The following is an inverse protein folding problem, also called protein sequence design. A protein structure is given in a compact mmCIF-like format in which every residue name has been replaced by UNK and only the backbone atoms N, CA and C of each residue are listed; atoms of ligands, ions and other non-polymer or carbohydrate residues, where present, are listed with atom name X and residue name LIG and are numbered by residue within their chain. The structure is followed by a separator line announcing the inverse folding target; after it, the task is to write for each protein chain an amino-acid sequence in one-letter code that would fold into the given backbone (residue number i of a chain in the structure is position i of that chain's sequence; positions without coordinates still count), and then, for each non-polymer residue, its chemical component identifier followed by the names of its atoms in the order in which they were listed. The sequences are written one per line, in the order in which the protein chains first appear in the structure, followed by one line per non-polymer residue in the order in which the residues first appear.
data_IF_074881317872
#
_entry.id   IF_074881317872
#
_cell.length_a   1.000
_cell.length_b   1.000
_cell.length_c   1.000
_cell.angle_alpha   90.00
_cell.angle_beta   90.00
_cell.angle_gamma   90.00
#
_symmetry.space_group_name_H-M   'P 1'
#
loop_
_entity.id
_entity.type
_entity.pdbx_description
1 polymer ?
#
# COMPACT_ATOMS: atom_id res chain seq x y z
N UNK A 1 17.89 -0.88 -20.53
CA UNK A 1 17.85 -1.91 -19.10
C UNK A 1 18.23 -1.02 -18.20
N UNK A 2 19.10 -0.62 -17.58
CA UNK A 2 19.82 -0.13 -16.75
C UNK A 2 19.13 1.01 -15.97
N UNK A 3 18.62 2.14 -16.84
CA UNK A 3 17.77 3.06 -16.38
C UNK A 3 16.42 3.23 -16.05
N UNK A 4 15.88 1.48 -16.77
CA UNK A 4 15.01 1.17 -15.96
C UNK A 4 14.98 0.43 -14.24
N UNK A 5 16.10 -0.29 -14.44
CA UNK A 5 16.29 -1.42 -12.94
C UNK A 5 16.98 0.30 -12.37
N UNK A 6 17.38 1.23 -12.32
CA UNK A 6 17.35 2.30 -11.33
C UNK A 6 15.81 3.01 -10.72
N UNK A 7 15.02 2.80 -11.69
CA UNK A 7 13.67 3.62 -11.19
C UNK A 7 13.04 2.29 -10.15
N UNK A 8 13.04 0.85 -10.58
CA UNK A 8 12.60 0.37 -10.10
C UNK A 8 13.34 -0.19 -8.58
N UNK A 9 14.59 0.21 -8.47
CA UNK A 9 14.68 0.71 -7.09
C UNK A 9 14.43 0.99 -6.18
N UNK A 10 13.60 1.61 -6.49
CA UNK A 10 12.68 3.20 -5.46
C UNK A 10 11.18 1.74 -4.65
N UNK A 11 11.05 0.76 -5.75
CA UNK A 11 9.91 0.05 -5.69
C UNK A 11 10.37 -0.98 -4.33
N UNK A 12 11.53 -0.79 -3.77
CA UNK A 12 11.98 -1.61 -2.99
C UNK A 12 11.44 -1.11 -1.62
N UNK A 13 11.33 0.70 -1.30
CA UNK A 13 11.04 0.99 -0.84
C UNK A 13 9.37 0.84 -0.32
N UNK A 14 8.67 0.69 -1.17
CA UNK A 14 6.99 0.57 -1.42
C UNK A 14 6.17 0.11 -0.50
N UNK A 15 5.18 -0.18 0.21
CA UNK A 15 4.52 -0.84 0.43
C UNK A 15 3.71 -1.91 -0.66
N UNK A 16 3.16 -1.15 -1.53
CA UNK A 16 2.27 -1.97 -2.33
C UNK A 16 2.91 -1.34 -3.64
N UNK A 17 3.21 -2.49 -5.00
CA UNK A 17 3.63 -2.09 -5.96
C UNK A 17 2.16 -2.28 -7.17
N UNK A 18 2.17 -1.00 -7.96
CA UNK A 18 1.45 -0.87 -9.08
C UNK A 18 1.50 -1.37 -9.91
N UNK A 19 1.31 -2.22 -10.99
CA UNK A 19 1.67 -2.38 -12.00
C UNK A 19 0.43 -2.46 -13.14
N UNK A 20 0.74 -1.05 -13.92
CA UNK A 20 -0.32 -1.05 -14.75
C UNK A 20 0.24 -1.27 -15.90
N UNK A 21 -0.62 -1.97 -16.76
CA UNK A 21 -0.11 -2.94 -18.12
C UNK A 21 -1.60 -1.56 -19.06
N UNK A 22 -1.10 -1.90 -20.22
CA UNK A 22 -1.18 -1.31 -21.10
C UNK A 22 -1.72 -2.71 -22.20
N UNK A 23 -3.11 -2.84 -22.20
CA UNK A 23 -3.33 -3.77 -23.23
C UNK A 23 -3.77 -3.81 -24.55
N UNK A 24 -3.56 -2.44 -24.96
CA UNK A 24 -3.49 -1.93 -26.31
C UNK A 24 -2.08 -2.53 -27.05
N UNK A 25 -1.22 -2.86 -26.17
CA UNK A 25 0.23 -3.02 -27.18
C UNK A 25 -0.16 -4.32 -26.92
N UNK A 26 0.83 -5.06 -28.35
CA UNK A 26 0.63 -6.07 -29.07
C UNK A 26 1.78 -7.18 -28.32
N UNK A 27 2.90 -6.48 -27.38
CA UNK A 27 3.96 -7.43 -26.83
C UNK A 27 3.68 -7.20 -25.03
N UNK A 28 2.51 -7.34 -25.34
CA UNK A 28 2.06 -6.72 -23.58
C UNK A 28 2.65 -7.59 -22.37
N UNK A 29 2.29 -9.05 -23.32
CA UNK A 29 2.90 -10.36 -22.29
C UNK A 29 4.02 -10.18 -21.96
N UNK A 30 5.11 -9.90 -23.16
CA UNK A 30 6.14 -10.07 -22.92
C UNK A 30 6.71 -8.76 -21.95
N UNK A 31 6.43 -7.84 -22.17
CA UNK A 31 6.86 -6.18 -21.12
C UNK A 31 6.52 -6.87 -19.78
N UNK A 32 4.87 -7.75 -19.72
CA UNK A 32 4.61 -8.12 -18.12
C UNK A 32 5.50 -9.20 -17.79
N UNK A 33 6.02 -9.72 -18.59
CA UNK A 33 7.38 -11.14 -18.04
C UNK A 33 8.47 -10.32 -17.65
N UNK A 34 8.67 -9.60 -18.39
CA UNK A 34 10.11 -8.66 -18.20
C UNK A 34 10.02 -7.82 -16.37
N UNK A 35 8.88 -7.37 -16.37
CA UNK A 35 8.63 -5.85 -15.26
C UNK A 35 8.72 -7.58 -14.09
N UNK A 36 7.81 -8.47 -14.18
CA UNK A 36 8.22 -9.27 -12.95
C UNK A 36 9.56 -10.13 -12.68
N UNK A 37 10.27 -10.60 -13.80
CA UNK A 37 11.80 -10.57 -13.84
C UNK A 37 12.64 -9.84 -12.89
N UNK A 38 12.41 -8.37 -13.62
CA UNK A 38 13.09 -7.24 -12.85
C UNK A 38 12.68 -7.43 -11.93
N UNK A 39 11.49 -7.22 -11.19
CA UNK A 39 11.08 -7.02 -9.29
C UNK A 39 11.84 -7.84 -9.08
N UNK A 40 11.97 -9.34 -9.51
CA UNK A 40 12.62 -10.71 -8.44
C UNK A 40 13.93 -10.68 -9.04
N UNK A 41 14.81 -10.69 -9.53
CA UNK A 41 16.14 -9.92 -9.94
C UNK A 41 16.22 -8.66 -8.81
N UNK A 42 15.48 -7.91 -8.73
CA UNK A 42 15.95 -6.65 -7.29
C UNK A 42 15.54 -7.35 -5.86
N UNK A 43 15.03 -8.28 -5.66
CA UNK A 43 14.37 -9.16 -4.50
C UNK A 43 13.29 -8.21 -4.18
N UNK A 44 12.25 -7.88 -5.08
CA UNK A 44 11.37 -7.31 -4.69
C UNK A 44 10.27 -8.41 -4.69
N UNK A 45 9.64 -9.37 -3.39
CA UNK A 45 9.00 -10.65 -3.90
C UNK A 45 7.83 -10.25 -2.25
N UNK A 46 8.00 -9.23 -1.74
CA UNK A 46 7.16 -9.24 -0.18
C UNK A 46 6.31 -8.51 -0.41
N UNK A 47 6.03 -7.91 -1.62
CA UNK A 47 5.18 -6.40 -1.59
C UNK A 47 3.88 -7.04 -2.57
N UNK A 48 2.90 -6.26 -1.92
CA UNK A 48 1.59 -6.77 -2.42
C UNK A 48 1.67 -5.94 -3.81
N UNK A 49 1.51 -6.79 -4.96
CA UNK A 49 1.38 -6.62 -6.10
C UNK A 49 -0.68 -6.35 -6.74
N UNK A 50 -0.53 -5.03 -7.15
CA UNK A 50 -1.96 -5.13 -7.89
C UNK A 50 -1.73 -4.62 -9.27
N UNK A 51 -2.20 -5.97 -10.19
CA UNK A 51 -1.87 -5.41 -11.90
C UNK A 51 -3.33 -4.59 -12.08
N UNK A 52 -3.16 -3.59 -12.49
CA UNK A 52 -4.19 -2.86 -13.48
C UNK A 52 -4.50 -2.82 -14.67
N UNK A 53 -5.29 -3.48 -15.63
CA UNK A 53 -5.09 -3.69 -16.99
C UNK A 53 -5.91 -2.59 -17.55
N UNK A 54 -5.20 -1.58 -17.88
CA UNK A 54 -5.45 -0.54 -18.59
C UNK A 54 -5.60 -0.82 -20.11
N UNK A 55 -7.07 0.46 -20.94
CA UNK A 55 -7.52 -0.12 -21.93
C UNK A 55 -7.41 -0.83 -22.53
N UNK A 56 -8.71 -1.99 -21.83
CA UNK A 56 -9.40 -2.76 -21.65
C UNK A 56 -10.35 -2.58 -23.11
N UNK A 57 -10.97 -1.72 -23.00
CA UNK A 57 -11.42 -1.11 -24.64
C UNK A 57 -10.86 -2.01 -25.91
N UNK A 58 -9.80 -1.65 -25.97
CA UNK A 58 -8.91 -1.95 -27.33
C UNK A 58 -8.98 -3.19 -27.28
N UNK A 59 -9.34 -4.34 -26.49
CA UNK A 59 -9.24 -6.00 -26.40
C UNK A 59 -10.08 -6.38 -26.98
N UNK A 60 -11.84 -5.64 -26.36
CA UNK A 60 -12.98 -6.37 -26.52
C UNK A 60 -13.13 -5.96 -27.69
N UNK A 61 -13.26 -4.30 -28.37
CA UNK A 61 -13.16 -4.03 -29.60
C UNK A 61 -12.26 -5.09 -30.69
N UNK A 62 -11.11 -5.48 -30.46
CA UNK A 62 -10.44 -6.62 -31.22
C UNK A 62 -10.81 -8.28 -30.77
N UNK A 63 -12.05 -8.10 -30.09
CA UNK A 63 -12.66 -9.51 -29.92
C UNK A 63 -11.78 -10.49 -29.07
N UNK A 64 -10.76 -10.08 -28.49
CA UNK A 64 -9.50 -10.59 -27.95
C UNK A 64 -9.83 -11.24 -26.47
N UNK A 65 -9.65 -11.60 -26.09
CA UNK A 65 -9.69 -12.04 -24.21
C UNK A 65 -8.88 -11.12 -23.51
N UNK A 66 -9.57 -10.51 -22.01
CA UNK A 66 -8.60 -9.95 -21.54
C UNK A 66 -7.77 -10.64 -20.51
N UNK A 67 -6.65 -10.70 -20.41
CA UNK A 67 -5.72 -11.06 -19.76
C UNK A 67 -5.65 -11.40 -18.60
N UNK A 68 -5.25 -12.19 -17.61
CA UNK A 68 -4.88 -12.66 -16.20
C UNK A 68 -3.84 -12.39 -15.48
N UNK A 69 -3.36 -11.74 -14.54
CA UNK A 69 -1.95 -11.57 -13.75
C UNK A 69 -2.40 -12.93 -12.87
N UNK A 70 -1.55 -13.83 -13.12
CA UNK A 70 -1.87 -15.16 -11.48
C UNK A 70 -0.77 -15.13 -10.77
N UNK A 71 0.27 -14.12 -10.74
CA UNK A 71 1.20 -13.46 -10.25
C UNK A 71 0.79 -12.45 -8.85
N UNK A 72 -0.11 -11.71 -9.54
CA UNK A 72 -0.93 -10.35 -8.55
C UNK A 72 -1.62 -10.80 -7.78
N UNK A 73 -1.79 -9.98 -6.69
CA UNK A 73 -2.74 -10.23 -5.28
C UNK A 73 -3.76 -9.85 -6.23
N UNK A 74 -4.08 -8.72 -6.46
CA UNK A 74 -5.64 -8.36 -6.74
C UNK A 74 -5.12 -7.79 -8.48
N UNK A 75 -6.15 -7.96 -9.08
CA UNK A 75 -6.17 -6.88 -10.34
C UNK A 75 -7.42 -6.14 -10.49
N UNK A 76 -7.44 -5.15 -11.15
CA UNK A 76 -8.25 -4.37 -11.75
C UNK A 76 -8.14 -3.91 -13.32
N UNK A 77 -9.61 -4.04 -13.70
CA UNK A 77 -9.90 -3.50 -15.17
C UNK A 77 -9.97 -1.99 -15.71
N UNK A 78 -9.49 -1.46 -16.63
CA UNK A 78 -9.47 0.32 -16.21
C UNK A 78 -9.72 0.40 -17.96
N UNK A 79 -10.78 0.85 -17.82
CA UNK A 79 -11.37 1.50 -19.33
C UNK A 79 -12.13 2.81 -19.18
N UNK A 80 -11.51 4.09 -19.72
CA UNK A 80 -12.28 5.06 -20.40
C UNK A 80 -12.79 5.46 -18.50
N UNK A 81 -11.60 5.34 -17.75
CA UNK A 81 -11.80 6.39 -16.24
C UNK A 81 -12.77 5.29 -14.87
N UNK A 82 -13.34 4.26 -16.07
CA UNK A 82 -14.18 2.62 -15.59
C UNK A 82 -13.11 2.15 -14.76
N UNK A 83 -13.07 1.83 -13.63
CA UNK A 83 -12.33 0.80 -12.58
C UNK A 83 -11.61 0.97 -11.74
N UNK A 84 -11.44 2.45 -11.41
CA UNK A 84 -10.61 3.49 -10.62
C UNK A 84 -11.91 3.31 -9.39
N UNK A 85 -12.76 3.17 -9.43
CA UNK A 85 -13.34 2.57 -8.11
C UNK A 85 -12.81 1.48 -7.39
N UNK A 86 -13.11 0.38 -8.12
CA UNK A 86 -12.11 -0.89 -7.86
C UNK A 86 -11.25 -0.72 -7.33
N UNK A 87 -10.16 -0.27 -7.87
CA UNK A 87 -8.83 0.30 -7.45
C UNK A 87 -9.02 0.71 -6.36
N UNK A 88 -9.55 2.05 -6.09
CA UNK A 88 -9.30 2.88 -4.53
C UNK A 88 -9.81 2.25 -3.94
N UNK A 89 -10.78 1.36 -3.84
CA UNK A 89 -11.23 -0.10 -3.00
C UNK A 89 -10.30 -0.78 -1.86
N UNK A 90 -9.84 -1.40 -3.76
CA UNK A 90 -8.55 -2.69 -3.21
C UNK A 90 -7.69 -1.69 -2.11
N UNK A 91 -7.07 -0.69 -3.06
CA UNK A 91 -6.00 0.16 -2.05
C UNK A 91 -6.54 0.58 -0.60
N UNK A 92 -7.30 0.91 -0.76
CA UNK A 92 -8.42 1.17 0.43
C UNK A 92 -8.13 -0.01 1.30
N UNK A 93 -8.25 -1.20 1.23
CA UNK A 93 -8.59 -2.39 1.78
C UNK A 93 -7.12 -2.93 2.27
N UNK A 94 -6.21 -2.76 1.17
CA UNK A 94 -5.12 -2.86 1.66
C UNK A 94 -3.97 -2.68 2.94
N UNK A 95 -4.52 -1.07 2.79
CA UNK A 95 -4.09 0.22 3.60
C UNK A 95 -4.51 0.03 5.48
N UNK A 96 -6.05 -0.29 5.28
CA UNK A 96 -6.67 -0.67 6.29
C UNK A 96 -6.18 -2.00 7.21
N UNK A 97 -6.01 -3.16 5.94
CA UNK A 97 -5.09 -4.11 6.64
C UNK A 97 -4.41 -4.66 7.20
N UNK A 98 -3.56 -3.29 6.97
CA UNK A 98 -1.92 -3.30 7.91
C UNK A 98 -1.77 -2.18 8.90
N UNK A 99 -3.27 -1.94 9.26
CA UNK A 99 -3.12 -0.90 10.61
C UNK A 99 -4.01 -1.88 11.55
N UNK A 100 -3.58 -1.42 12.87
CA UNK A 100 -4.04 -2.09 13.92
C UNK A 100 -4.32 -1.29 14.52
N UNK A 101 -5.58 -1.63 15.39
CA UNK A 101 -6.08 -0.53 16.54
C UNK A 101 -5.67 -0.65 17.71
N UNK A 102 -5.30 0.93 18.07
CA UNK A 102 -4.64 1.29 19.19
C UNK A 102 -5.64 1.84 20.09
N UNK A 103 -5.91 1.13 21.73
CA UNK A 103 -6.86 2.39 22.94
C UNK A 103 -5.29 2.52 23.95
N UNK A 104 -5.27 3.44 24.40
CA UNK A 104 -3.92 3.74 24.82
C UNK A 104 -4.60 5.60 25.77
N UNK A 105 -4.22 5.14 27.35
CA UNK A 105 -3.68 6.10 27.66
C UNK A 105 -2.63 7.48 27.99
N UNK A 106 -2.20 8.02 27.47
CA UNK A 106 -1.20 8.71 27.06
C UNK A 106 -1.10 10.12 28.56
N UNK A 107 0.39 9.79 29.20
CA UNK A 107 0.50 10.70 30.24
C UNK A 107 0.71 12.42 29.48
N UNK A 108 -0.08 13.34 29.99
CA UNK A 108 0.27 14.88 29.22
C UNK A 108 1.86 15.21 28.81
N UNK A 109 2.83 14.45 29.26
CA UNK A 109 4.52 14.01 28.74
C UNK A 109 4.92 13.57 27.94
N UNK A 110 3.79 12.36 27.31
CA UNK A 110 3.59 11.98 26.02
C UNK A 110 3.54 12.59 24.92
N UNK A 111 2.73 13.92 25.13
CA UNK A 111 1.67 14.32 23.88
C UNK A 111 2.83 14.37 22.70
N UNK A 112 3.97 14.05 22.50
CA UNK A 112 4.57 13.89 21.50
C UNK A 112 4.08 12.80 20.26
N UNK A 113 3.63 10.97 21.18
CA UNK A 113 2.91 10.56 20.62
C UNK A 113 1.48 10.34 19.82
N UNK A 114 0.97 11.63 20.41
CA UNK A 114 -0.50 12.14 19.62
C UNK A 114 -0.35 12.49 18.38
N UNK A 115 1.02 13.32 18.18
CA UNK A 115 1.23 14.08 17.16
C UNK A 115 1.60 12.72 16.35
N UNK A 116 1.96 11.76 16.28
CA UNK A 116 2.67 10.83 15.63
C UNK A 116 1.09 10.38 15.54
N UNK A 117 0.75 9.83 16.26
CA UNK A 117 -0.70 9.27 15.89
C UNK A 117 -1.32 10.27 14.62
N UNK A 118 -1.76 11.41 14.93
CA UNK A 118 -2.86 12.51 14.20
C UNK A 118 -1.46 12.52 12.71
N UNK A 119 -0.37 12.70 12.91
CA UNK A 119 0.41 12.04 11.25
C UNK A 119 0.27 11.12 10.56
N UNK A 120 0.25 9.81 10.87
CA UNK A 120 0.06 8.76 10.31
C UNK A 120 -0.71 7.69 10.88
N UNK A 121 -2.01 7.55 11.54
CA UNK A 121 -2.57 7.22 12.29
C UNK A 121 -4.06 7.86 11.63
N UNK A 122 -5.20 7.17 11.87
CA UNK A 122 -6.67 7.67 11.96
C UNK A 122 -7.27 7.88 13.87
N UNK A 123 -7.05 8.67 13.70
CA UNK A 123 -7.59 9.05 14.72
C UNK A 123 -8.97 8.85 14.82
N UNK A 124 -9.32 8.24 15.89
CA UNK A 124 -10.90 7.86 16.35
C UNK A 124 -11.94 8.42 17.04
N UNK A 125 -10.70 8.91 18.71
CA UNK A 125 -11.13 9.58 19.91
C UNK A 125 -10.32 10.34 20.50
N UNK A 126 -10.36 11.13 20.90
CA UNK A 126 -9.32 11.65 22.09
C UNK A 126 -10.25 12.28 23.18
N UNK A 127 -9.52 11.98 24.40
CA UNK A 127 -10.37 12.59 25.77
C UNK A 127 -9.83 12.82 26.70
N UNK A 128 -9.34 14.25 27.21
CA UNK A 128 -8.56 14.08 28.36
C UNK A 128 -9.31 14.35 29.70
N UNK A 129 -8.45 13.34 30.30
CA UNK A 129 -8.64 12.92 31.81
C UNK A 129 -7.68 13.85 32.70
N UNK A 130 -8.01 13.48 34.36
CA UNK A 130 -7.13 13.55 34.96
C UNK A 130 -5.74 12.88 34.91
N UNK A 131 -6.26 11.59 34.34
CA UNK A 131 -4.68 10.78 34.66
C UNK A 131 -4.24 10.55 33.00
N UNK A 132 -4.46 11.43 32.30
CA UNK A 132 -4.10 11.48 31.03
C UNK A 132 -4.53 11.90 29.74
N UNK A 133 -4.50 11.41 28.51
CA UNK A 133 -4.91 11.82 27.22
C UNK A 133 -5.73 10.26 26.70
N UNK A 134 -6.81 9.71 27.07
CA UNK A 134 -6.95 8.69 26.10
C UNK A 134 -7.21 8.54 24.75
N UNK A 135 -6.46 7.38 24.30
CA UNK A 135 -6.96 8.05 22.66
C UNK A 135 -7.22 6.81 21.85
N UNK A 136 -8.30 6.53 21.11
CA UNK A 136 -8.76 5.57 20.60
C UNK A 136 -7.85 5.43 18.72
N UNK A 137 -7.39 4.83 18.06
CA UNK A 137 -7.38 5.12 16.78
C UNK A 137 -6.58 3.74 15.92
N UNK A 138 -6.59 4.00 14.83
CA UNK A 138 -5.89 2.50 13.78
C UNK A 138 -4.12 3.25 13.48
N UNK A 139 -3.35 2.60 13.72
CA UNK A 139 -2.08 3.24 13.47
C UNK A 139 -1.67 1.95 12.95
N UNK A 140 -0.42 2.40 11.82
CA UNK A 140 0.74 1.18 11.07
C UNK A 140 1.01 0.56 12.06
N UNK A 141 1.17 -0.57 11.83
CA UNK A 141 1.45 -1.91 12.83
C UNK A 141 3.05 -1.72 12.82
N UNK A 142 3.57 -1.23 12.18
CA UNK A 142 5.65 -1.27 12.34
C UNK A 142 5.41 0.85 13.73
N UNK A 143 4.61 1.45 13.49
CA UNK A 143 4.57 2.42 14.53
C UNK A 143 3.95 1.77 16.03
N UNK A 144 2.93 0.41 16.10
CA UNK A 144 2.11 0.01 17.31
C UNK A 144 3.22 -0.26 18.66
N UNK A 145 4.48 -0.78 17.79
CA UNK A 145 5.08 -1.53 19.29
C UNK A 145 5.57 0.23 20.20
N UNK A 146 5.71 1.34 19.28
CA UNK A 146 6.14 2.26 19.84
C UNK A 146 5.36 3.09 20.42
N UNK A 147 4.11 3.19 19.68
CA UNK A 147 3.31 3.82 20.38
C UNK A 147 2.67 3.31 21.80
N UNK A 148 2.73 2.24 21.73
CA UNK A 148 1.79 1.30 22.92
C UNK A 148 2.66 1.32 23.93
N UNK A 149 4.60 0.96 23.85
CA UNK A 149 5.32 0.97 24.73
C UNK A 149 5.27 2.11 25.58
N UNK A 150 5.48 1.77 26.87
CA UNK A 150 5.10 2.96 28.12
C UNK A 150 6.75 3.88 28.62
N UNK A 151 7.59 3.77 26.96
CA UNK A 151 8.86 4.92 27.22
C UNK A 151 9.70 4.66 28.11
N UNK A 152 9.89 3.26 28.69
CA UNK A 152 11.17 3.40 29.24
C UNK A 152 12.08 2.65 28.60
N UNK A 153 13.05 2.81 28.27
CA UNK A 153 14.26 2.55 28.03
C UNK A 153 14.47 3.21 26.29
N UNK A 154 15.88 4.27 26.22
CA UNK A 154 16.55 4.42 26.22
C UNK A 154 17.68 5.82 26.91
N UNK A 155 18.39 5.15 27.60
CA UNK A 155 19.55 5.96 28.63
C UNK A 155 20.57 4.81 28.49
N UNK A 156 21.41 4.54 27.59
CA UNK A 156 22.55 4.55 27.80
C UNK A 156 23.77 4.43 26.61
#
# INVERSE_FOLDING_TARGET
VEAFKSTLEEARYSDIVLHVVDCSNPQMDMHMHVVKETLRELGITDKTIVTVFNKTDRLEESGLPIPRDFSADYQVRARNGDGLCELEEILGSIIRSRRVYLEKTYSYSQAGKLQTIRKYGQLLSEEYTEEGIKVTAYVPAELFAGLYGDGSEEKE
#
